data_IF_398653864230
#
_entry.id   IF_398653864230
#
_cell.length_a   1.000
_cell.length_b   1.000
_cell.length_c   1.000
_cell.angle_alpha   90.00
_cell.angle_beta   90.00
_cell.angle_gamma   90.00
#
_symmetry.space_group_name_H-M   'P 1'
#
loop_
_entity.id
_entity.type
_entity.pdbx_description
1 polymer ?
#
# COMPACT_ATOMS: atom_id res chain seq x y z
N UNK A 1 28.34 30.81 -41.03
CA UNK A 1 27.66 29.67 -41.00
C UNK A 1 28.03 28.93 -40.01
N UNK A 2 28.77 28.87 -38.68
CA UNK A 2 29.32 28.00 -38.12
C UNK A 2 28.96 27.82 -36.74
N UNK A 3 28.12 29.08 -36.24
CA UNK A 3 27.52 28.94 -35.10
C UNK A 3 25.96 28.56 -34.91
N UNK A 4 25.25 28.51 -35.99
CA UNK A 4 24.06 28.19 -35.83
C UNK A 4 23.52 26.51 -35.57
N UNK A 5 24.68 25.91 -35.65
CA UNK A 5 24.44 23.92 -35.98
C UNK A 5 25.27 23.81 -34.11
N UNK A 6 25.71 24.41 -33.35
CA UNK A 6 25.86 24.50 -31.97
C UNK A 6 25.09 25.04 -31.30
N UNK A 7 24.15 25.65 -31.41
CA UNK A 7 23.08 26.40 -30.70
C UNK A 7 21.51 24.77 -30.70
N UNK A 8 21.36 24.72 -32.13
CA UNK A 8 20.25 23.42 -32.03
C UNK A 8 20.91 21.96 -31.29
N UNK A 9 22.42 21.66 -31.24
CA UNK A 9 22.68 20.71 -30.44
C UNK A 9 22.16 21.30 -28.84
N UNK A 10 22.82 22.12 -28.30
CA UNK A 10 22.46 22.69 -26.82
C UNK A 10 20.67 22.57 -26.34
N UNK A 11 20.00 23.05 -27.37
CA UNK A 11 18.76 23.05 -27.71
C UNK A 11 18.39 21.24 -27.22
N UNK A 12 19.11 20.30 -27.86
CA UNK A 12 18.48 19.02 -27.72
C UNK A 12 18.87 18.37 -26.37
N UNK A 13 20.20 18.59 -26.38
CA UNK A 13 20.69 18.22 -24.64
C UNK A 13 20.20 18.66 -23.86
N UNK A 14 19.04 20.11 -23.62
CA UNK A 14 18.50 20.97 -23.09
C UNK A 14 17.34 19.56 -22.47
N UNK A 15 16.87 19.22 -24.15
CA UNK A 15 15.35 18.79 -23.79
C UNK A 15 15.27 17.74 -23.30
N UNK A 16 16.57 16.89 -23.29
CA UNK A 16 17.02 15.30 -22.87
C UNK A 16 16.83 15.07 -21.19
N UNK A 17 17.09 16.72 -21.01
CA UNK A 17 17.11 16.58 -19.45
C UNK A 17 15.95 17.01 -18.94
N UNK A 18 14.68 17.02 -19.21
CA UNK A 18 13.81 17.33 -19.00
C UNK A 18 12.82 15.48 -18.64
N UNK A 19 12.99 14.70 -19.69
CA UNK A 19 12.39 13.79 -19.65
C UNK A 19 12.85 12.79 -18.11
N UNK A 20 13.39 13.27 -17.25
CA UNK A 20 13.80 12.38 -16.64
C UNK A 20 12.94 12.88 -14.78
N UNK A 21 11.73 13.42 -14.72
CA UNK A 21 11.25 13.21 -13.56
C UNK A 21 10.02 12.03 -14.02
N UNK A 22 10.73 11.26 -12.91
CA UNK A 22 10.12 10.03 -12.70
C UNK A 22 9.29 10.37 -11.55
N UNK A 23 8.14 10.09 -12.05
CA UNK A 23 6.57 9.90 -11.30
C UNK A 23 6.50 9.11 -10.14
N UNK A 24 7.01 9.07 -8.99
CA UNK A 24 6.94 7.97 -8.27
C UNK A 24 5.49 7.92 -7.81
N UNK A 25 4.73 6.79 -7.89
CA UNK A 25 3.05 6.72 -7.36
C UNK A 25 3.39 6.91 -5.73
N UNK A 26 1.96 8.15 -5.14
CA UNK A 26 2.31 8.74 -4.35
C UNK A 26 1.90 7.63 -3.48
N UNK A 27 2.37 6.51 -2.65
CA UNK A 27 2.37 5.33 -1.64
C UNK A 27 1.92 5.81 -0.57
N UNK A 28 1.04 5.64 0.24
CA UNK A 28 1.44 5.29 1.91
C UNK A 28 1.46 4.27 2.35
N UNK A 29 2.07 3.89 3.59
CA UNK A 29 2.46 2.86 4.16
C UNK A 29 1.62 2.85 5.09
N UNK A 30 0.16 1.60 5.43
CA UNK A 30 -0.05 1.07 6.33
C UNK A 30 0.45 0.03 7.51
N UNK A 31 0.13 0.51 9.12
CA UNK A 31 0.38 -0.65 9.93
C UNK A 31 -0.55 -1.33 10.59
N UNK A 32 -0.79 -2.45 10.97
CA UNK A 32 -1.47 -2.75 11.52
C UNK A 32 -1.58 -4.11 12.90
N UNK A 33 -2.28 -4.28 13.43
CA UNK A 33 -2.30 -6.05 14.12
C UNK A 33 -3.75 -6.11 14.23
N UNK A 34 -3.85 -7.65 13.49
CA UNK A 34 -5.05 -8.17 14.35
C UNK A 34 -5.01 -8.90 14.81
N UNK A 35 -6.00 -9.29 15.87
CA UNK A 35 -6.12 -9.88 17.14
C UNK A 35 -7.80 -10.51 17.70
N UNK A 36 -7.75 -11.85 18.08
CA UNK A 36 -9.22 -12.39 17.95
C UNK A 36 -9.92 -11.17 18.68
N UNK A 37 -11.29 -11.64 18.52
CA UNK A 37 -13.01 -10.92 19.52
C UNK A 37 -12.82 -11.32 20.54
N UNK A 38 -12.44 -12.60 20.96
CA UNK A 38 -12.92 -13.39 21.97
C UNK A 38 -11.82 -12.66 23.15
N UNK A 39 -10.52 -12.94 22.93
CA UNK A 39 -9.53 -12.99 24.18
C UNK A 39 -8.39 -12.07 23.41
N UNK A 40 -8.85 -11.02 22.53
CA UNK A 40 -7.61 -10.10 22.35
C UNK A 40 -6.24 -10.86 21.72
N UNK A 41 -6.45 -12.15 21.29
CA UNK A 41 -4.65 -12.61 20.80
C UNK A 41 -4.26 -12.11 19.91
N UNK A 42 -3.22 -12.33 19.44
CA UNK A 42 -2.34 -11.22 18.51
C UNK A 42 -2.52 -12.98 17.22
N UNK A 43 -3.15 -12.82 16.22
CA UNK A 43 -3.43 -13.65 14.74
C UNK A 43 -2.64 -13.77 13.74
N UNK A 44 -1.93 -14.59 13.57
CA UNK A 44 -0.79 -14.49 12.69
C UNK A 44 -1.86 -15.91 11.60
N UNK A 45 -0.80 -15.16 10.03
CA UNK A 45 -1.20 -15.70 8.97
C UNK A 45 -2.42 -15.02 8.24
N UNK A 46 -3.25 -14.09 9.17
CA UNK A 46 -4.44 -13.15 8.54
C UNK A 46 -3.83 -13.09 7.07
N UNK A 47 -4.70 -13.05 6.26
CA UNK A 47 -4.07 -12.08 4.91
C UNK A 47 -5.26 -11.31 4.25
N UNK A 48 -4.15 -10.05 4.99
CA UNK A 48 -4.93 -8.93 4.39
C UNK A 48 -4.82 -8.39 2.66
N UNK A 49 -5.69 -8.00 2.40
CA UNK A 49 -5.94 -8.05 0.75
C UNK A 49 -6.71 -6.29 0.75
N UNK A 50 -6.06 -6.15 -0.38
CA UNK A 50 -7.04 -4.25 -0.96
C UNK A 50 -7.91 -4.93 -2.11
N UNK A 51 -8.84 -4.61 -1.68
CA UNK A 51 -10.37 -5.38 -2.38
C UNK A 51 -10.05 -5.07 -3.93
N UNK A 52 -10.18 -6.10 -4.76
CA UNK A 52 -10.13 -5.98 -6.08
C UNK A 52 -8.83 -6.15 -6.73
N UNK A 53 -8.08 -5.88 -5.77
CA UNK A 53 -6.52 -6.36 -6.38
C UNK A 53 -5.99 -7.19 -5.54
N UNK A 54 -4.80 -7.17 -6.46
CA UNK A 54 -3.56 -8.14 -6.05
C UNK A 54 -3.39 -8.04 -4.89
N UNK A 55 -3.03 -6.73 -4.10
CA UNK A 55 -1.85 -6.31 -3.33
C UNK A 55 -2.43 -6.70 -1.76
N UNK A 56 -1.41 -7.46 -1.23
CA UNK A 56 -1.63 -7.76 -0.15
C UNK A 56 -0.58 -8.29 0.56
N UNK A 57 -1.02 -8.88 1.98
CA UNK A 57 0.54 -9.51 2.76
C UNK A 57 -0.32 -10.14 4.10
N UNK A 58 0.47 -10.56 4.62
CA UNK A 58 -0.66 -11.76 5.91
C UNK A 58 0.74 -11.17 6.69
N UNK A 59 -0.41 -11.18 8.17
CA UNK A 59 0.23 -10.94 9.40
C UNK A 59 1.39 -12.10 10.18
N UNK A 60 2.41 -11.58 10.82
CA UNK A 60 3.26 -12.17 11.80
C UNK A 60 2.49 -12.86 12.72
N UNK A 61 3.54 -13.43 13.47
CA UNK A 61 3.39 -13.87 15.04
C UNK A 61 2.69 -12.90 15.87
N UNK A 62 3.04 -11.58 15.88
CA UNK A 62 2.71 -10.76 16.91
C UNK A 62 1.23 -10.53 16.19
N UNK A 63 0.91 -10.79 15.16
CA UNK A 63 -0.33 -10.30 14.47
C UNK A 63 -0.22 -9.28 14.01
N UNK A 64 0.96 -8.17 14.03
CA UNK A 64 1.02 -7.21 13.07
C UNK A 64 1.09 -7.48 11.69
N UNK A 65 1.05 -6.69 10.27
CA UNK A 65 1.53 -6.26 9.43
C UNK A 65 1.90 -4.95 8.86
N UNK A 66 1.86 -4.77 7.78
CA UNK A 66 2.50 -3.81 6.50
C UNK A 66 2.48 -3.82 5.43
N UNK A 67 1.48 -2.49 4.50
CA UNK A 67 0.92 -3.01 3.75
C UNK A 67 1.34 -1.48 2.76
N UNK A 68 1.86 -1.41 1.51
CA UNK A 68 2.00 -0.37 0.92
C UNK A 68 0.48 -0.01 0.05
N UNK A 69 0.12 1.30 0.32
CA UNK A 69 -1.51 1.73 -0.52
C UNK A 69 -0.95 2.64 -1.49
N UNK A 70 -1.73 2.26 -2.39
CA UNK A 70 -2.36 3.39 -3.31
C UNK A 70 -2.96 4.66 -2.98
N UNK A 71 -3.18 5.61 -3.41
CA UNK A 71 -4.44 6.23 -3.21
C UNK A 71 -5.62 6.04 -3.42
N UNK A 72 -5.76 5.37 -4.34
CA UNK A 72 -7.37 4.97 -4.85
C UNK A 72 -7.65 3.56 -4.44
N UNK A 73 -6.99 3.47 -2.98
CA UNK A 73 -7.23 2.08 -2.41
C UNK A 73 -7.91 2.17 -0.97
N UNK A 74 -9.32 2.27 -1.30
CA UNK A 74 -10.05 2.07 -0.11
C UNK A 74 -10.70 1.24 0.70
N UNK A 75 -10.56 0.00 0.71
CA UNK A 75 -11.12 -1.36 1.49
C UNK A 75 -9.74 -2.18 1.28
N UNK A 76 -9.69 -2.72 2.81
CA UNK A 76 -9.24 -3.94 3.43
C UNK A 76 -9.76 -5.00 3.15
N UNK A 77 -9.88 -6.36 2.91
CA UNK A 77 -10.08 -7.21 3.61
C UNK A 77 -9.27 -8.15 4.26
N UNK A 78 -9.82 -8.58 5.33
CA UNK A 78 -9.25 -9.30 6.32
C UNK A 78 -9.79 -10.74 6.58
N UNK A 79 -8.97 -12.03 6.03
CA UNK A 79 -9.37 -13.32 5.95
C UNK A 79 -8.83 -14.14 7.01
N UNK A 80 -8.91 -15.20 7.56
CA UNK A 80 -8.39 -15.60 8.43
C UNK A 80 -9.53 -17.28 8.44
N UNK A 81 -8.87 -18.45 8.57
CA UNK A 81 -9.82 -19.87 8.59
C UNK A 81 -9.95 -20.13 10.00
N UNK A 82 -11.36 -19.90 9.89
CA UNK A 82 -12.50 -20.35 11.27
C UNK A 82 -12.34 -19.09 11.49
N UNK A 83 -12.42 -18.27 10.41
CA UNK A 83 -12.85 -16.22 11.60
C UNK A 83 -14.00 -15.81 10.51
N UNK A 84 -14.74 -14.90 10.54
CA UNK A 84 -15.11 -14.25 9.48
C UNK A 84 -14.58 -13.34 8.74
N UNK A 85 -14.96 -13.43 7.65
CA UNK A 85 -13.82 -12.38 6.92
C UNK A 85 -14.65 -11.16 7.29
N UNK A 86 -13.85 -9.77 7.60
CA UNK A 86 -14.13 -8.59 7.22
C UNK A 86 -13.46 -7.85 6.52
N UNK A 87 -13.98 -6.46 6.24
CA UNK A 87 -14.05 -5.48 5.31
C UNK A 87 -13.54 -4.00 6.66
N UNK A 88 -12.62 -3.20 5.98
CA UNK A 88 -12.63 -2.72 6.49
C UNK A 88 -12.68 -0.78 5.30
N UNK A 89 -13.04 -0.24 5.69
CA UNK A 89 -12.83 1.00 4.59
C UNK A 89 -11.34 1.58 5.41
N UNK A 90 -10.77 2.12 4.29
CA UNK A 90 -9.58 3.17 4.98
C UNK A 90 -9.62 4.11 5.06
N UNK A 91 -8.75 4.72 6.56
CA UNK A 91 -8.86 6.34 6.63
C UNK A 91 -7.68 7.00 5.86
N UNK A 92 -8.00 7.93 4.48
CA UNK A 92 -6.58 8.26 4.24
C UNK A 92 -5.40 8.72 5.49
N UNK A 93 -6.12 10.01 6.38
CA UNK A 93 -5.29 10.26 7.29
C UNK A 93 -4.68 9.20 8.69
N UNK A 94 -5.24 8.09 8.65
CA UNK A 94 -4.34 7.15 9.48
C UNK A 94 -4.24 5.96 8.65
N UNK A 95 -2.73 5.58 10.09
CA UNK A 95 -1.85 5.29 9.01
C UNK A 95 -1.52 3.39 10.31
N UNK A 96 -2.67 3.63 11.48
CA UNK A 96 -1.90 2.51 12.01
C UNK A 96 -3.50 1.93 12.22
N UNK A 97 -3.92 0.42 12.05
CA UNK A 97 -5.38 -0.01 12.33
C UNK A 97 -5.35 -1.36 13.45
N UNK A 98 -5.71 -1.54 14.47
CA UNK A 98 -6.34 -2.43 15.04
C UNK A 98 -7.33 -3.37 15.43
N UNK A 99 -7.56 -4.79 14.50
CA UNK A 99 -8.76 -5.02 13.59
C UNK A 99 -8.81 -6.29 14.90
N UNK A 100 -10.20 -6.79 15.05
CA UNK A 100 -10.22 -7.82 16.04
C UNK A 100 -11.31 -8.75 14.66
N UNK A 101 -10.83 -9.67 14.83
CA UNK A 101 -11.21 -10.99 13.75
C UNK A 101 -12.31 -11.81 14.77
N UNK A 102 -13.94 -12.09 14.33
CA UNK A 102 -14.68 -12.64 14.95
C UNK A 102 -14.62 -14.74 14.77
N UNK A 103 -13.99 -14.86 15.61
CA UNK A 103 -14.44 -16.38 15.43
C UNK A 103 -15.53 -16.50 14.54
N UNK A 104 -15.81 -17.96 13.81
CA UNK A 104 -17.15 -18.07 13.32
C UNK A 104 -17.70 -19.17 14.32
#
# INVERSE_FOLDING_TARGET
MLHMRKLTSLTIFSALLLSLTGFAPDTRKVNGKVVSFSESFPLEGVSVVVKGTSNQTGTMIDGTFTLELKPEDKVLTFTLQGYKSQDLALDPSKADYVIALQSQ
#
